data_IF_051604086680
#
_entry.id   IF_051604086680
#
_cell.length_a   1.000
_cell.length_b   1.000
_cell.length_c   1.000
_cell.angle_alpha   90.00
_cell.angle_beta   90.00
_cell.angle_gamma   90.00
#
_symmetry.space_group_name_H-M   'P 1'
#
loop_
_entity.id
_entity.type
_entity.pdbx_description
1 polymer ?
#
# COMPACT_ATOMS: atom_id res chain seq x y z
N UNK A 1 -29.24 13.32 0.18
CA UNK A 1 -28.37 14.46 1.37
C UNK A 1 -26.88 13.78 0.85
N UNK A 2 -26.04 15.02 0.20
CA UNK A 2 -24.84 14.76 -0.36
C UNK A 2 -23.84 14.51 1.34
N UNK A 3 -23.36 13.71 1.43
CA UNK A 3 -22.44 13.53 2.31
C UNK A 3 -21.13 14.27 2.34
N UNK A 4 -20.66 14.93 2.88
CA UNK A 4 -19.55 15.27 2.78
C UNK A 4 -17.85 14.27 2.90
N UNK A 5 -17.08 14.36 1.99
CA UNK A 5 -16.08 13.20 2.17
C UNK A 5 -15.07 14.31 2.96
N UNK A 6 -15.38 15.07 4.43
CA UNK A 6 -14.23 15.05 5.19
C UNK A 6 -14.10 14.51 6.42
N UNK A 7 -13.10 13.29 6.64
CA UNK A 7 -12.76 12.57 7.44
C UNK A 7 -11.29 12.88 7.91
N UNK A 8 -10.66 13.12 9.40
CA UNK A 8 -9.53 12.95 9.99
C UNK A 8 -9.38 12.14 10.10
N UNK A 9 -8.18 11.45 9.27
CA UNK A 9 -7.60 9.71 9.18
C UNK A 9 -6.84 10.36 10.98
N UNK A 10 -7.36 8.96 11.85
CA UNK A 10 -6.91 8.95 13.41
C UNK A 10 -5.76 7.86 13.17
N UNK A 11 -5.00 7.22 13.74
CA UNK A 11 -4.57 6.04 13.73
C UNK A 11 -4.37 5.71 14.98
N UNK A 12 -4.84 4.26 15.47
CA UNK A 12 -4.89 3.55 16.77
C UNK A 12 -4.18 1.91 16.58
N UNK A 13 -3.36 2.35 17.53
CA UNK A 13 -2.27 1.66 18.11
C UNK A 13 -2.51 -0.62 17.15
N UNK A 14 -2.63 -0.73 16.34
CA UNK A 14 -3.07 -2.33 16.19
C UNK A 14 -1.80 -2.63 14.74
N UNK A 15 -1.68 -1.27 14.33
CA UNK A 15 -0.18 -1.52 12.99
C UNK A 15 0.80 -1.19 13.39
N UNK A 16 1.30 -1.83 14.41
CA UNK A 16 3.05 -1.64 14.48
C UNK A 16 3.75 -1.47 13.38
N UNK A 17 3.55 -2.18 12.55
CA UNK A 17 3.65 -2.03 11.23
C UNK A 17 3.59 -0.48 10.65
N UNK A 18 2.35 -0.42 10.69
CA UNK A 18 1.98 1.28 10.15
C UNK A 18 2.31 2.55 11.09
N UNK A 19 2.07 1.68 12.46
CA UNK A 19 2.43 3.09 13.56
C UNK A 19 3.89 3.56 13.23
N UNK A 20 4.70 2.78 12.77
CA UNK A 20 5.95 3.51 12.47
C UNK A 20 5.98 4.60 11.59
N UNK A 21 4.44 5.26 10.86
CA UNK A 21 4.51 6.45 10.55
C UNK A 21 3.79 7.34 10.93
N UNK A 22 3.40 7.64 12.13
CA UNK A 22 3.02 8.53 12.97
C UNK A 22 3.88 8.35 14.10
N UNK A 23 5.04 9.74 14.12
CA UNK A 23 5.98 10.04 15.14
C UNK A 23 4.97 10.33 16.55
N UNK A 24 4.99 9.48 17.14
CA UNK A 24 4.86 10.07 18.91
C UNK A 24 6.78 9.86 19.46
N UNK A 25 6.67 10.51 19.84
CA UNK A 25 7.95 11.40 21.07
C UNK A 25 7.36 10.45 22.12
N UNK A 26 7.70 9.33 22.71
CA UNK A 26 7.60 8.65 23.79
C UNK A 26 8.95 7.54 24.25
N UNK A 27 9.66 8.11 25.38
CA UNK A 27 10.56 7.22 25.48
C UNK A 27 10.36 5.60 26.24
N UNK A 28 10.54 4.79 25.34
CA UNK A 28 10.35 3.41 25.74
C UNK A 28 11.08 2.52 24.89
N UNK A 29 12.10 2.27 24.95
CA UNK A 29 13.22 1.14 24.56
C UNK A 29 12.55 -0.37 25.09
N UNK A 30 12.26 -0.71 24.17
CA UNK A 30 12.14 -2.38 23.75
C UNK A 30 13.28 -2.79 22.68
N UNK A 31 13.96 -3.27 22.85
CA UNK A 31 14.44 -3.96 21.59
C UNK A 31 13.66 -4.83 21.04
N UNK A 32 13.77 -4.42 19.68
CA UNK A 32 12.91 -5.56 19.05
C UNK A 32 14.15 -4.88 17.52
N UNK A 33 15.32 -5.24 17.65
CA UNK A 33 16.36 -4.79 16.82
C UNK A 33 16.31 -6.27 15.95
N UNK A 34 15.82 -6.54 15.06
CA UNK A 34 15.70 -7.74 14.58
C UNK A 34 16.05 -7.60 12.98
N UNK A 35 16.82 -7.09 12.51
CA UNK A 35 16.61 -6.31 10.86
C UNK A 35 16.34 -7.47 9.98
N UNK A 36 15.44 -7.80 8.83
CA UNK A 36 15.68 -8.52 8.40
C UNK A 36 16.03 -8.60 7.37
N UNK A 37 17.23 -7.77 7.13
CA UNK A 37 18.80 -8.51 6.41
C UNK A 37 19.48 -8.93 7.51
N UNK A 38 19.14 -9.79 8.34
CA UNK A 38 19.95 -10.61 8.74
C UNK A 38 19.59 -12.14 8.10
N UNK A 39 18.09 -12.01 7.99
CA UNK A 39 17.65 -13.26 7.74
C UNK A 39 18.13 -13.64 5.78
N UNK A 40 18.24 -13.08 5.07
CA UNK A 40 18.41 -12.73 3.69
C UNK A 40 19.65 -13.37 3.58
N UNK A 41 20.64 -13.08 4.27
CA UNK A 41 21.83 -13.20 4.09
C UNK A 41 22.58 -14.70 4.12
N UNK A 42 21.47 -15.48 4.97
CA UNK A 42 21.12 -16.97 5.61
C UNK A 42 20.83 -17.89 4.68
N UNK A 43 20.05 -17.74 3.22
CA UNK A 43 19.38 -18.25 2.17
C UNK A 43 20.41 -18.44 0.98
N UNK A 44 21.57 -17.61 1.00
CA UNK A 44 22.35 -18.15 -0.27
C UNK A 44 23.87 -18.81 0.30
N UNK A 45 24.23 -19.49 0.61
CA UNK A 45 25.35 -20.15 0.87
C UNK A 45 25.21 -21.64 1.36
N UNK A 46 25.59 -22.74 0.37
CA UNK A 46 24.90 -24.09 0.57
C UNK A 46 25.55 -24.90 1.39
N UNK A 47 25.47 -25.86 1.95
CA UNK A 47 25.94 -27.19 1.91
C UNK A 47 26.14 -28.05 3.58
N UNK A 48 25.37 -28.98 3.73
CA UNK A 48 24.94 -29.71 4.99
C UNK A 48 26.17 -30.81 4.79
N UNK A 49 26.91 -30.92 6.23
CA UNK A 49 27.06 -32.02 6.94
C UNK A 49 26.23 -32.73 8.13
N UNK A 50 25.64 -34.11 8.17
CA UNK A 50 25.39 -34.52 8.96
C UNK A 50 25.51 -34.24 10.74
N UNK A 51 24.69 -35.34 11.15
CA UNK A 51 24.10 -35.27 12.57
C UNK A 51 25.59 -35.77 13.64
N UNK A 52 25.28 -35.09 15.01
CA UNK A 52 25.31 -35.80 15.82
C UNK A 52 25.12 -35.59 16.85
N UNK A 53 23.58 -36.34 18.14
CA UNK A 53 23.30 -36.87 19.37
C UNK A 53 23.96 -36.11 20.32
N UNK A 54 22.86 -36.28 20.82
CA UNK A 54 22.78 -36.35 22.99
C UNK A 54 23.22 -35.59 23.77
N UNK A 55 22.03 -34.79 24.64
CA UNK A 55 22.73 -34.78 25.96
C UNK A 55 21.47 -33.73 26.29
N UNK A 56 20.65 -34.77 27.28
CA UNK A 56 19.53 -34.32 28.44
C UNK A 56 20.07 -33.81 29.23
N UNK A 57 19.13 -32.19 29.04
CA UNK A 57 18.48 -31.58 30.66
C UNK A 57 16.95 -31.20 30.67
N UNK A 58 16.21 -31.83 30.94
CA UNK A 58 14.80 -31.23 31.09
C UNK A 58 14.79 -31.40 32.62
N UNK A 59 14.61 -30.22 32.94
CA UNK A 59 13.39 -29.28 34.17
C UNK A 59 13.81 -28.06 34.79
N UNK A 60 12.99 -27.68 35.25
CA UNK A 60 12.71 -25.92 35.62
C UNK A 60 12.77 -25.13 34.92
N UNK A 61 11.48 -24.51 34.28
CA UNK A 61 10.84 -23.21 34.18
C UNK A 61 9.08 -23.12 33.91
N UNK A 62 8.17 -24.24 33.95
CA UNK A 62 7.29 -23.95 34.18
C UNK A 62 6.42 -23.08 35.33
N UNK A 63 6.81 -22.80 36.32
CA UNK A 63 6.31 -21.70 37.34
C UNK A 63 6.55 -20.53 37.07
N UNK A 64 7.39 -19.77 35.91
CA UNK A 64 7.39 -18.30 35.76
C UNK A 64 6.81 -17.63 34.74
N UNK A 65 6.07 -18.47 33.98
CA UNK A 65 5.44 -18.64 33.05
C UNK A 65 3.37 -18.06 33.57
N UNK A 66 3.08 -18.94 34.48
CA UNK A 66 1.71 -18.17 34.74
C UNK A 66 1.41 -17.29 35.33
N UNK A 67 2.22 -16.48 36.13
CA UNK A 67 1.81 -15.21 36.69
C UNK A 67 1.71 -13.95 35.69
N UNK A 68 2.64 -13.99 34.65
CA UNK A 68 2.18 -12.91 33.81
C UNK A 68 1.08 -12.87 32.93
N UNK A 69 0.40 -13.90 32.74
CA UNK A 69 -0.46 -13.88 31.44
C UNK A 69 -1.97 -13.28 32.40
N UNK A 70 -1.72 -13.84 33.61
CA UNK A 70 -2.84 -13.49 34.80
C UNK A 70 -3.10 -11.52 34.77
N UNK A 71 -1.70 -11.37 34.74
CA UNK A 71 -2.37 -9.73 34.72
C UNK A 71 -2.05 -8.65 33.78
N UNK A 72 -2.39 -9.45 32.72
CA UNK A 72 -2.79 -8.63 31.44
C UNK A 72 -4.47 -9.03 30.68
N UNK A 73 -4.97 -9.94 31.71
CA UNK A 73 -6.01 -9.84 31.53
C UNK A 73 -7.34 -9.14 32.47
N UNK A 74 -6.96 -8.09 32.90
CA UNK A 74 -7.72 -7.33 33.59
C UNK A 74 -8.25 -5.89 33.13
N UNK A 75 -7.76 -5.64 32.33
CA UNK A 75 -7.67 -4.20 31.25
C UNK A 75 -8.69 -4.56 30.16
N UNK A 76 -10.02 -4.59 30.94
CA UNK A 76 -10.95 -4.70 30.05
C UNK A 76 -10.93 -3.64 28.59
N UNK A 77 -9.85 -3.90 27.61
CA UNK A 77 -10.15 -2.74 26.31
C UNK A 77 -11.23 -2.37 26.07
N UNK A 78 -11.68 -1.38 26.39
CA UNK A 78 -12.81 -0.85 26.57
C UNK A 78 -13.29 -1.39 24.67
N UNK A 79 -14.51 -2.18 24.20
CA UNK A 79 -14.97 -1.73 22.95
C UNK A 79 -14.66 -1.11 22.25
N UNK A 80 -13.74 -0.91 21.06
CA UNK A 80 -13.66 0.26 20.51
C UNK A 80 -15.02 0.25 19.81
N UNK A 81 -16.28 1.71 19.80
CA UNK A 81 -17.13 1.74 18.95
C UNK A 81 -17.00 0.82 17.65
N UNK A 82 -17.56 0.05 17.52
CA UNK A 82 -18.17 -0.73 16.20
C UNK A 82 -18.62 0.79 15.25
N UNK A 83 -17.41 1.26 13.93
CA UNK A 83 -17.97 1.93 13.15
C UNK A 83 -18.88 1.14 12.09
N UNK A 84 -19.90 1.30 12.00
CA UNK A 84 -20.44 0.95 10.57
C UNK A 84 -20.02 1.35 9.26
N UNK A 85 -18.71 1.84 9.13
CA UNK A 85 -18.25 2.42 8.67
C UNK A 85 -17.31 1.63 7.46
N UNK A 86 -17.00 1.75 6.08
CA UNK A 86 -15.96 1.39 5.43
C UNK A 86 -14.46 1.75 5.98
N UNK A 87 -13.96 0.77 5.97
CA UNK A 87 -11.99 0.85 6.54
C UNK A 87 -11.03 1.56 5.74
N UNK A 88 -11.69 2.01 3.86
CA UNK A 88 -10.74 3.11 3.80
C UNK A 88 -10.99 4.33 3.66
N UNK A 89 -12.44 4.77 3.31
CA UNK A 89 -13.29 5.68 3.46
C UNK A 89 -13.62 6.70 4.60
N UNK A 90 -13.97 5.74 5.57
CA UNK A 90 -14.83 6.13 6.83
C UNK A 90 -16.31 6.58 6.35
N UNK A 91 -16.67 6.25 4.97
CA UNK A 91 -18.43 6.35 4.85
C UNK A 91 -19.11 5.28 5.44
N UNK A 92 -20.22 5.25 5.54
CA UNK A 92 -21.20 4.10 5.52
C UNK A 92 -20.90 2.81 4.67
N UNK A 93 -20.77 1.85 5.52
CA UNK A 93 -20.45 0.39 5.05
C UNK A 93 -21.65 0.29 3.92
N UNK A 94 -20.95 -0.16 2.85
CA UNK A 94 -21.51 -0.79 1.81
C UNK A 94 -21.39 -1.99 1.45
N UNK A 95 -20.50 -2.93 1.24
CA UNK A 95 -20.52 -4.21 1.46
C UNK A 95 -19.40 -5.08 2.75
N UNK A 96 -19.00 -6.28 2.45
CA UNK A 96 -17.96 -6.61 3.08
C UNK A 96 -17.09 -7.20 2.21
N UNK A 97 -16.86 -6.46 0.95
CA UNK A 97 -15.52 -7.01 0.11
C UNK A 97 -14.45 -6.58 0.50
N UNK A 98 -13.25 -7.57 0.13
CA UNK A 98 -12.27 -7.37 0.25
C UNK A 98 -11.40 -6.22 -0.60
N UNK A 99 -10.64 -5.68 0.71
CA UNK A 99 -9.96 -4.67 -0.39
C UNK A 99 -8.74 -5.46 -1.39
N UNK A 100 -9.24 -4.62 -2.46
CA UNK A 100 -8.10 -4.80 -3.51
C UNK A 100 -7.18 -3.80 -3.98
N UNK A 101 -5.52 -4.11 -3.86
CA UNK A 101 -4.61 -3.16 -4.17
C UNK A 101 -4.06 -3.61 -5.58
N UNK A 102 -4.35 -2.55 -6.58
CA UNK A 102 -3.55 -2.94 -7.81
C UNK A 102 -2.90 -1.92 -8.23
N UNK A 103 -1.21 -2.71 -8.44
CA UNK A 103 -0.27 -1.90 -9.16
C UNK A 103 -0.80 -1.35 -10.59
N UNK A 104 0.03 -0.10 -10.84
CA UNK A 104 -0.16 1.21 -11.51
C UNK A 104 1.02 1.66 -12.18
N UNK A 105 1.30 1.40 -13.51
CA UNK A 105 2.24 1.88 -13.92
C UNK A 105 1.94 3.58 -14.22
N UNK A 106 2.99 4.32 -13.79
CA UNK A 106 3.12 6.00 -13.64
C UNK A 106 4.71 6.52 -14.39
N UNK A 107 4.89 5.51 -15.54
CA UNK A 107 6.04 5.64 -16.16
C UNK A 107 5.70 6.53 -17.24
N UNK A 108 6.39 8.23 -17.31
CA UNK A 108 6.23 9.33 -18.42
C UNK A 108 7.55 9.60 -18.84
N UNK A 109 8.60 9.18 -19.68
CA UNK A 109 9.33 9.34 -20.06
C UNK A 109 9.87 9.80 -21.39
N UNK A 110 9.23 9.00 -22.10
CA UNK A 110 8.77 9.91 -23.29
C UNK A 110 7.67 9.47 -23.84
N UNK A 111 7.11 9.83 -25.17
CA UNK A 111 5.90 9.42 -26.01
C UNK A 111 5.57 8.01 -26.35
N UNK A 112 6.20 7.03 -25.87
CA UNK A 112 6.89 5.30 -26.10
C UNK A 112 6.64 5.05 -24.49
N UNK A 113 7.05 5.64 -23.87
CA UNK A 113 7.36 5.29 -22.64
C UNK A 113 6.73 5.73 -21.36
N UNK A 114 5.17 5.87 -22.31
CA UNK A 114 4.07 6.47 -21.25
C UNK A 114 3.02 6.10 -20.83
N UNK A 115 2.62 5.56 -19.68
CA UNK A 115 1.35 5.01 -19.01
C UNK A 115 0.24 6.15 -19.10
N UNK A 116 0.55 7.34 -18.74
CA UNK A 116 -0.07 8.68 -18.37
C UNK A 116 -0.73 8.85 -19.88
N UNK A 117 -2.15 9.13 -19.64
CA UNK A 117 -3.16 9.23 -18.33
C UNK A 117 -3.55 7.67 -18.19
N UNK A 118 -4.07 7.49 -17.04
CA UNK A 118 -4.24 5.81 -16.13
C UNK A 118 -5.54 6.07 -16.37
N UNK A 119 -6.26 4.79 -16.38
CA UNK A 119 -7.21 4.53 -16.40
C UNK A 119 -7.84 3.92 -15.24
N UNK A 120 -9.36 4.53 -14.97
CA UNK A 120 -9.43 3.84 -13.37
C UNK A 120 -9.08 4.19 -12.18
N UNK A 121 -8.24 4.98 -12.18
CA UNK A 121 -7.30 5.68 -11.04
C UNK A 121 -8.12 6.44 -10.19
N UNK A 122 -9.41 7.29 -10.62
CA UNK A 122 -10.37 8.14 -9.95
C UNK A 122 -11.16 7.52 -9.59
N UNK A 123 -11.32 6.52 -9.51
CA UNK A 123 -12.43 5.76 -8.90
C UNK A 123 -11.56 4.74 -7.71
N UNK A 124 -10.88 4.75 -7.19
CA UNK A 124 -9.88 4.60 -5.74
C UNK A 124 -10.00 5.13 -4.56
N UNK A 125 -10.31 4.28 -3.79
CA UNK A 125 -10.59 4.93 -2.12
C UNK A 125 -9.19 5.67 -1.70
N UNK A 126 -7.87 4.81 -1.74
CA UNK A 126 -6.93 5.66 -1.31
C UNK A 126 -6.25 5.35 -3.10
N UNK A 127 -5.11 6.51 -3.13
CA UNK A 127 -3.91 6.09 -4.49
C UNK A 127 -2.64 6.35 -3.28
N UNK A 128 -1.63 5.20 -3.70
CA UNK A 128 -0.58 5.33 -3.52
C UNK A 128 0.55 5.55 -4.44
N UNK A 129 1.20 6.41 -3.95
CA UNK A 129 2.77 6.85 -4.87
C UNK A 129 3.89 6.64 -4.35
N UNK A 130 4.56 5.95 -4.83
CA UNK A 130 6.20 5.18 -4.23
C UNK A 130 7.10 5.34 -5.36
N UNK A 131 8.25 5.55 -5.17
CA UNK A 131 9.16 5.63 -5.40
C UNK A 131 9.86 3.91 -5.71
N UNK A 132 10.24 3.49 -6.83
CA UNK A 132 10.92 2.36 -7.36
C UNK A 132 12.03 2.60 -8.11
N UNK A 133 12.51 1.90 -8.89
CA UNK A 133 13.50 1.62 -9.75
C UNK A 133 13.44 2.76 -10.99
N UNK A 134 15.02 3.29 -11.16
CA UNK A 134 14.95 3.92 -11.96
C UNK A 134 14.73 5.39 -11.49
N UNK A 135 14.54 5.58 -10.45
CA UNK A 135 14.05 6.97 -10.11
C UNK A 135 12.45 7.26 -10.49
N UNK A 136 11.99 6.62 -11.06
CA UNK A 136 10.24 6.18 -11.83
C UNK A 136 9.73 6.32 -10.06
N UNK A 137 8.07 6.46 -10.48
CA UNK A 137 7.21 6.13 -9.41
C UNK A 137 6.12 4.67 -9.75
N UNK A 138 5.76 4.40 -9.17
CA UNK A 138 4.66 3.85 -9.49
C UNK A 138 3.43 3.77 -8.74
N UNK A 139 2.07 3.34 -8.96
CA UNK A 139 0.69 3.59 -8.16
C UNK A 139 -0.14 2.27 -7.90
N UNK A 140 0.55 2.90 -6.59
CA UNK A 140 -0.87 0.95 -6.01
C UNK A 140 -2.70 1.92 -6.04
N UNK A 141 -3.21 1.48 -6.12
CA UNK A 141 -4.77 1.66 -6.40
C UNK A 141 -5.79 0.78 -5.37
N UNK A 142 -6.40 1.24 -4.35
CA UNK A 142 -6.78 0.49 -3.49
C UNK A 142 -8.19 0.54 -3.33
N UNK A 143 -9.14 -0.53 -3.67
CA UNK A 143 -10.66 -0.28 -3.87
C UNK A 143 -11.52 -1.21 -2.69
N UNK A 144 -11.86 -0.85 -2.03
CA UNK A 144 -12.85 -1.62 -0.88
C UNK A 144 -13.71 -2.85 -1.34
N UNK A 145 -13.80 -2.94 -2.33
CA UNK A 145 -14.81 -3.88 -3.44
C UNK A 145 -14.21 -4.10 -4.85
N UNK A 146 -13.69 -5.76 -5.03
CA UNK A 146 -13.70 -5.51 -6.45
C UNK A 146 -15.14 -5.38 -7.18
N UNK A 147 -15.98 -5.22 -6.96
CA UNK A 147 -17.60 -4.94 -7.37
C UNK A 147 -17.28 -3.53 -7.99
N UNK A 148 -16.34 -2.85 -7.17
CA UNK A 148 -16.65 -1.00 -7.46
C UNK A 148 -15.22 -0.70 -8.59
N UNK A 149 -14.64 -2.12 -8.96
CA UNK A 149 -12.94 -1.66 -9.63
C UNK A 149 -13.42 -1.42 -11.58
N UNK A 150 -13.26 -0.10 -11.65
CA UNK A 150 -13.65 -0.42 -13.48
C UNK A 150 -12.88 -0.85 -14.09
N UNK A 151 -12.73 -0.61 -15.35
CA UNK A 151 -11.13 -0.58 -16.14
C UNK A 151 -9.85 0.09 -15.27
N UNK A 152 -8.75 -0.89 -15.12
CA UNK A 152 -8.10 0.23 -14.13
C UNK A 152 -6.64 -0.22 -14.71
N UNK A 153 -5.29 0.23 -15.00
CA UNK A 153 -4.15 -0.03 -15.30
C UNK A 153 -3.57 1.72 -16.20
N UNK A 154 -2.27 1.67 -16.74
CA UNK A 154 -1.66 0.10 -17.30
C UNK A 154 -1.73 -0.82 -15.74
N UNK A 155 -1.72 -1.94 -16.28
CA UNK A 155 -0.37 -3.03 -14.97
C UNK A 155 0.21 -2.84 -14.96
N UNK A 156 0.75 -2.88 -14.15
CA UNK A 156 2.24 -3.24 -13.28
C UNK A 156 2.97 -4.26 -12.46
N UNK A 157 3.97 -4.30 -12.82
CA UNK A 157 4.86 -5.39 -11.52
C UNK A 157 4.74 -5.33 -9.91
N UNK A 158 4.61 -5.60 -8.72
CA UNK A 158 4.68 -5.66 -8.23
C UNK A 158 5.51 -4.96 -7.27
N UNK A 159 5.58 -4.51 -5.93
CA UNK A 159 7.42 -4.25 -5.03
C UNK A 159 6.47 -4.50 -4.04
N UNK A 160 7.49 -5.06 -2.80
CA UNK A 160 7.30 -5.30 -1.82
C UNK A 160 7.01 -3.88 -0.27
N UNK A 161 7.67 -2.68 -0.79
CA UNK A 161 6.88 -1.60 -0.75
C UNK A 161 5.60 -1.16 -0.26
N UNK A 162 4.87 -1.54 -2.16
CA UNK A 162 3.52 -1.24 -1.28
C UNK A 162 2.47 -2.62 -0.75
N UNK A 163 2.82 -4.29 -0.91
CA UNK A 163 2.78 -4.94 -0.37
C UNK A 163 2.58 -5.21 1.53
N UNK A 164 3.84 -4.17 1.82
CA UNK A 164 3.94 -4.04 3.10
C UNK A 164 2.61 -2.88 3.86
N UNK A 165 2.22 -1.95 2.72
CA UNK A 165 0.98 -1.40 3.62
C UNK A 165 -0.06 -1.93 3.11
N UNK A 166 -0.62 -2.96 2.58
CA UNK A 166 -2.00 -3.84 2.20
C UNK A 166 -2.01 -4.62 3.61
N UNK A 167 -0.44 -5.42 3.82
CA UNK A 167 -0.72 -6.64 4.39
C UNK A 167 -1.77 -6.46 5.07
N UNK A 168 -1.53 -5.42 6.07
CA UNK A 168 -2.70 -5.17 7.17
C UNK A 168 -4.41 -4.97 7.33
N UNK A 169 -4.28 -4.87 6.00
CA UNK A 169 -5.96 -5.37 5.84
C UNK A 169 -6.21 -6.54 4.93
N UNK A 170 -5.09 -7.55 5.19
CA UNK A 170 -5.48 -8.61 4.27
C UNK A 170 -5.60 -8.37 3.05
N UNK A 171 -5.47 -7.18 2.12
CA UNK A 171 -6.04 -7.05 0.79
C UNK A 171 -5.23 -8.29 -0.21
N UNK A 172 -6.31 -8.13 -1.49
CA UNK A 172 -5.92 -9.17 -2.05
C UNK A 172 -4.74 -8.03 -3.29
N UNK A 173 -3.53 -8.48 -3.39
CA UNK A 173 -2.52 -7.81 -4.25
C UNK A 173 -2.42 -8.26 -5.51
N UNK A 174 -2.77 -7.09 -6.64
CA UNK A 174 -3.07 -7.65 -7.68
C UNK A 174 -2.16 -6.80 -9.05
N UNK A 175 -1.54 -7.53 -9.47
CA UNK A 175 -0.32 -6.64 -10.54
C UNK A 175 0.08 -7.97 -11.99
N UNK A 176 1.16 -7.49 -12.54
CA UNK A 176 1.79 -8.18 -13.40
C UNK A 176 2.94 -8.68 -13.22
N UNK A 177 3.70 -9.80 -13.14
CA UNK A 177 5.14 -9.66 -12.50
C UNK A 177 5.02 -9.32 -11.01
N UNK A 178 6.30 -9.37 -10.89
CA UNK A 178 7.63 -8.93 -9.80
C UNK A 178 8.75 -8.85 -9.25
N UNK A 179 9.08 -8.14 -8.62
CA UNK A 179 10.42 -8.00 -8.08
C UNK A 179 10.94 -9.58 -7.36
N UNK A 180 12.28 -9.34 -7.78
CA UNK A 180 12.75 -10.24 -6.28
C UNK A 180 12.61 -10.22 -5.13
N UNK A 181 12.42 -9.32 -4.79
CA UNK A 181 12.36 -8.99 -3.34
C UNK A 181 10.99 -8.99 -2.95
N UNK A 182 10.13 -8.67 -3.74
CA UNK A 182 8.45 -8.63 -3.56
C UNK A 182 8.30 -10.17 -3.39
N UNK A 183 8.97 -11.45 -4.22
CA UNK A 183 8.67 -12.65 -4.62
C UNK A 183 9.53 -13.29 -3.06
N UNK A 184 10.54 -12.94 -2.68
CA UNK A 184 11.32 -12.90 -1.15
C UNK A 184 9.98 -12.27 -0.07
N UNK A 185 9.92 -11.39 -0.39
CA UNK A 185 8.69 -10.85 1.15
C UNK A 185 7.31 -11.34 0.72
N UNK A 186 6.72 -11.90 -0.08
CA UNK A 186 5.75 -12.90 -0.11
C UNK A 186 5.75 -14.30 0.98
N UNK A 187 7.13 -14.87 -0.03
CA UNK A 187 7.32 -15.93 0.91
C UNK A 187 7.74 -16.10 2.31
N UNK A 188 8.60 -14.79 2.61
CA UNK A 188 8.45 -14.66 4.09
C UNK A 188 7.34 -14.35 4.93
N UNK A 189 6.61 -13.89 4.26
CA UNK A 189 5.12 -13.30 5.61
C UNK A 189 4.31 -14.43 4.77
N UNK A 190 4.14 -15.27 4.11
CA UNK A 190 3.60 -16.08 3.43
C UNK A 190 1.92 -15.45 2.78
N UNK A 191 2.50 -14.97 2.43
CA UNK A 191 1.30 -14.30 1.75
C UNK A 191 0.63 -14.32 0.43
N UNK A 192 1.36 -15.55 0.21
CA UNK A 192 1.30 -16.22 -1.61
C UNK A 192 -0.29 -16.28 -2.06
N UNK A 193 -1.43 -16.51 -0.88
CA UNK A 193 -2.52 -17.02 -0.87
C UNK A 193 -3.74 -15.71 -1.46
N UNK A 194 -3.11 -14.36 -0.86
CA UNK A 194 -3.59 -13.14 -1.64
C UNK A 194 -2.87 -11.99 -2.94
N UNK A 195 -1.92 -13.11 -3.35
CA UNK A 195 -1.12 -12.03 -4.46
C UNK A 195 -1.28 -12.88 -6.05
N UNK A 196 -1.76 -12.05 -6.55
CA UNK A 196 -2.41 -12.53 -7.74
C UNK A 196 -1.49 -11.49 -9.06
N UNK A 197 -0.69 -12.20 -9.85
CA UNK A 197 0.87 -11.56 -10.34
C UNK A 197 1.57 -12.62 -11.67
N UNK A 198 0.73 -13.22 -11.55
CA UNK A 198 0.95 -14.61 -13.25
C UNK A 198 1.99 -15.05 -12.60
N UNK A 199 3.31 -14.65 -12.57
CA UNK A 199 4.48 -15.48 -12.71
C UNK A 199 5.40 -14.35 -10.66
N UNK A 200 6.19 -15.14 -10.14
CA UNK A 200 6.74 -14.66 -9.31
C UNK A 200 8.29 -14.13 -9.75
N UNK A 201 9.48 -13.40 -9.49
CA UNK A 201 10.61 -13.29 -10.13
C UNK A 201 11.43 -14.38 -10.87
N UNK A 202 11.08 -15.25 -10.34
CA UNK A 202 11.66 -17.17 -11.00
C UNK A 202 10.99 -17.04 -11.92
N UNK A 203 9.80 -16.72 -12.54
CA UNK A 203 9.21 -17.50 -13.82
C UNK A 203 8.16 -18.61 -13.03
N UNK A 204 8.60 -18.58 -11.87
CA UNK A 204 7.56 -20.20 -11.37
C UNK A 204 5.85 -19.20 -10.94
N UNK A 205 5.05 -20.23 -11.55
CA UNK A 205 3.48 -19.62 -11.85
C UNK A 205 3.16 -19.24 -10.35
N UNK A 206 2.58 -18.26 -10.32
CA UNK A 206 1.91 -18.05 -8.89
C UNK A 206 0.40 -17.33 -9.31
N UNK A 207 -0.99 -17.33 -8.55
CA UNK A 207 -2.31 -17.11 -9.04
C UNK A 207 -2.21 -16.23 -10.55
N UNK A 208 -2.32 -16.93 -11.20
CA UNK A 208 -2.02 -15.90 -12.55
C UNK A 208 -3.76 -14.42 -12.70
N UNK A 209 -3.24 -13.86 -12.97
CA UNK A 209 -3.70 -12.46 -13.25
C UNK A 209 -4.90 -12.56 -14.33
N UNK A 210 -5.73 -12.21 -14.71
CA UNK A 210 -7.03 -11.98 -15.90
C UNK A 210 -6.48 -10.47 -16.27
N UNK A 211 -6.09 -10.49 -17.56
CA UNK A 211 -6.02 -9.00 -18.17
C UNK A 211 -6.56 -8.99 -19.45
N UNK A 212 -6.04 -7.61 -20.09
CA UNK A 212 -6.46 -7.80 -21.53
C UNK A 212 -5.95 -6.38 -21.97
N UNK A 213 -5.43 -6.43 -23.22
CA UNK A 213 -4.84 -5.45 -23.53
C UNK A 213 -5.43 -3.94 -24.27
N UNK A 214 -5.15 -2.99 -24.18
CA UNK A 214 -5.66 -1.99 -25.31
C UNK A 214 -4.45 -1.00 -25.54
N UNK A 215 -3.79 -0.92 -26.38
CA UNK A 215 -3.23 0.34 -26.89
C UNK A 215 -3.94 1.91 -26.77
N UNK A 216 -5.43 1.58 -26.75
CA UNK A 216 -5.41 2.81 -26.63
C UNK A 216 -5.24 3.94 -27.93
N UNK A 217 -5.27 3.46 -29.05
CA UNK A 217 -4.77 4.09 -30.38
C UNK A 217 -3.56 4.38 -30.27
N UNK A 218 -3.11 4.55 -29.00
CA UNK A 218 -1.39 5.26 -29.07
C UNK A 218 -0.38 4.41 -29.45
N UNK A 219 0.91 5.15 -29.44
CA UNK A 219 2.25 3.78 -29.73
C UNK A 219 2.83 4.15 -28.71
N UNK A 220 2.39 3.42 -28.13
CA UNK A 220 3.14 3.26 -26.58
C UNK A 220 3.79 1.56 -26.61
N UNK A 221 5.05 1.35 -25.70
CA UNK A 221 5.10 0.19 -25.42
C UNK A 221 4.49 -0.97 -25.41
N UNK A 222 5.10 -1.97 -25.05
CA UNK A 222 3.89 -2.83 -25.03
C UNK A 222 3.42 -3.18 -23.55
N UNK A 223 4.30 -2.93 -22.74
CA UNK A 223 3.76 -3.00 -21.36
C UNK A 223 3.17 -1.65 -20.85
N UNK A 224 2.54 -1.11 -21.38
CA UNK A 224 1.93 0.19 -21.15
C UNK A 224 0.29 -0.09 -21.63
N UNK A 225 0.37 -1.26 -22.29
CA UNK A 225 -1.47 -1.75 -23.05
C UNK A 225 -1.79 -2.64 -22.01
N UNK A 226 -1.72 -2.78 -20.87
CA UNK A 226 -1.98 -4.18 -20.07
C UNK A 226 -3.31 -3.30 -19.26
N UNK A 227 -4.91 -3.92 -18.66
CA UNK A 227 -5.64 -3.32 -18.27
C UNK A 227 -6.11 -5.13 -17.62
N UNK A 228 -7.11 -4.47 -16.29
CA UNK A 228 -8.03 -5.08 -15.55
C UNK A 228 -9.05 -4.30 -15.31
N UNK A 229 -10.18 -5.33 -14.94
CA UNK A 229 -11.33 -4.56 -14.06
C UNK A 229 -11.74 -5.51 -13.32
N UNK A 230 -12.54 -4.95 -12.12
CA UNK A 230 -13.50 -5.73 -11.05
C UNK A 230 -13.86 -7.14 -11.46
N UNK A 231 -14.55 -7.32 -12.90
CA UNK A 231 -15.26 -8.41 -14.00
C UNK A 231 -13.43 -9.42 -13.74
N UNK A 232 -12.91 -8.74 -14.37
CA UNK A 232 -11.78 -9.97 -14.45
C UNK A 232 -10.94 -10.11 -13.05
N UNK A 233 -10.47 -9.70 -12.18
CA UNK A 233 -10.00 -9.15 -10.54
C UNK A 233 -10.91 -10.67 -10.18
N UNK A 234 -12.50 -9.98 -10.56
CA UNK A 234 -13.10 -11.52 -9.80
C UNK A 234 -12.73 -12.97 -10.14
N UNK A 235 -12.81 -12.95 -11.61
CA UNK A 235 -12.28 -14.27 -12.26
C UNK A 235 -11.03 -14.78 -11.88
N UNK A 236 -9.82 -14.01 -11.67
CA UNK A 236 -8.82 -14.45 -11.17
C UNK A 236 -8.84 -14.87 -9.93
N UNK A 237 -9.26 -14.41 -9.02
CA UNK A 237 -9.50 -14.89 -7.79
C UNK A 237 -10.44 -16.10 -7.59
N UNK A 238 -11.71 -16.38 -8.42
CA UNK A 238 -12.48 -17.40 -8.53
C UNK A 238 -11.34 -18.95 -9.18
N UNK A 239 -10.01 -18.45 -10.07
CA UNK A 239 -9.24 -19.38 -10.74
C UNK A 239 -8.24 -20.20 -9.30
N UNK A 240 -8.10 -18.99 -8.97
CA UNK A 240 -7.07 -19.09 -7.92
C UNK A 240 -7.77 -19.56 -6.14
N UNK A 241 -9.32 -19.76 -6.20
CA UNK A 241 -9.76 -19.72 -4.72
C UNK A 241 -9.63 -19.17 -3.71
N UNK A 242 -9.98 -18.07 -3.79
CA UNK A 242 -9.31 -16.56 -3.19
C UNK A 242 -10.96 -15.79 -2.83
N UNK A 243 -11.07 -16.17 -1.50
CA UNK A 243 -12.75 -15.20 -1.49
C UNK A 243 -12.66 -13.80 -1.35
N UNK A 244 -13.53 -13.29 -1.72
CA UNK A 244 -13.72 -11.90 -1.71
C UNK A 244 -14.05 -10.98 -1.08
N UNK A 245 -14.98 -11.68 -0.38
CA UNK A 245 -15.56 -11.46 1.05
C UNK A 245 -14.82 -11.32 2.34
N UNK A 246 -14.46 -10.41 3.10
CA UNK A 246 -13.67 -10.29 4.75
C UNK A 246 -14.48 -9.50 5.33
N UNK A 247 -14.49 -9.97 6.21
CA UNK A 247 -16.06 -9.20 7.13
C UNK A 247 -14.49 -8.47 8.51
N UNK A 248 -14.28 -6.79 7.81
CA UNK A 248 -13.32 -6.33 8.34
C UNK A 248 -14.17 -6.00 9.75
N UNK A 249 -13.84 -6.20 10.91
CA UNK A 249 -13.74 -6.03 12.40
C UNK A 249 -13.71 -4.53 12.74
N UNK A 250 -12.31 -3.89 12.04
CA UNK A 250 -11.55 -2.71 13.09
C UNK A 250 -11.18 -1.94 11.83
N UNK A 251 -11.32 -0.67 12.38
CA UNK A 251 -10.45 0.15 10.84
C UNK A 251 -9.15 0.44 11.47
N UNK A 252 -8.36 0.34 10.54
CA UNK A 252 -6.99 1.05 10.70
C UNK A 252 -7.06 2.61 10.71
N UNK A 253 -7.59 2.83 9.94
CA UNK A 253 -7.94 4.94 10.48
C UNK A 253 -9.57 4.96 11.52
N UNK A 254 -8.98 5.85 12.41
CA UNK A 254 -10.51 6.36 12.94
C UNK A 254 -10.67 8.08 12.40
N UNK A 255 -11.80 7.45 11.54
CA UNK A 255 -12.59 8.24 10.85
C UNK A 255 -13.27 9.27 12.09
N UNK A 256 -13.41 10.92 11.93
CA UNK A 256 -14.24 11.68 12.33
C UNK A 256 -15.16 11.97 11.88
N UNK A 257 -16.25 12.82 12.28
CA UNK A 257 -16.97 13.87 11.19
C UNK A 257 -16.28 15.00 11.97
N UNK A 258 -15.36 16.11 10.94
CA UNK A 258 -14.93 17.32 11.47
C UNK A 258 -15.95 18.45 11.43
N UNK A 259 -17.33 18.12 11.17
CA UNK A 259 -18.27 19.05 11.70
C UNK A 259 -19.14 18.72 13.36
N UNK A 260 -18.52 17.62 13.77
CA UNK A 260 -18.85 17.00 15.30
C UNK A 260 -18.10 17.45 15.91
N UNK A 261 -16.52 16.69 15.52
CA UNK A 261 -15.71 16.39 16.26
C UNK A 261 -14.52 17.55 16.93
N UNK A 262 -14.77 18.23 17.78
CA UNK A 262 -13.77 18.88 18.67
C UNK A 262 -12.62 18.74 17.85
N UNK A 263 -11.56 17.06 18.42
CA UNK A 263 -10.81 16.54 18.03
C UNK A 263 -10.27 17.02 16.74
N UNK A 264 -10.84 16.96 15.47
CA UNK A 264 -10.74 17.81 14.08
C UNK A 264 -9.96 19.21 14.04
N UNK A 265 -10.02 20.04 14.90
CA UNK A 265 -9.51 21.48 14.96
C UNK A 265 -7.99 21.03 15.31
N UNK A 266 -7.30 20.72 14.13
CA UNK A 266 -5.35 20.82 14.36
C UNK A 266 -5.31 22.89 14.21
N UNK A 267 -5.57 22.84 15.67
CA UNK A 267 -5.11 24.56 15.87
C UNK A 267 -4.19 24.44 16.14
N UNK A 268 -2.82 25.70 15.73
CA UNK A 268 -1.40 26.22 15.53
C UNK A 268 -0.92 24.90 14.74
N UNK A 269 -1.85 24.29 13.50
CA UNK A 269 -0.59 23.45 12.32
C UNK A 269 -0.84 24.78 11.37
N UNK A 270 0.54 25.00 10.44
CA UNK A 270 0.42 25.43 9.08
C UNK A 270 -0.57 25.13 8.34
N UNK A 271 -1.07 25.93 7.87
CA UNK A 271 -2.25 25.67 6.63
C UNK A 271 -1.34 25.06 5.19
N UNK A 272 -1.74 23.69 4.64
CA UNK A 272 -0.80 23.40 3.32
C UNK A 272 -2.09 23.39 2.43
N UNK A 273 -1.86 24.78 1.61
CA UNK A 273 -2.83 24.77 0.52
C UNK A 273 -2.36 24.69 -0.88
N UNK A 274 -0.37 23.66 -0.71
CA UNK A 274 -0.16 23.75 -1.71
C UNK A 274 1.15 22.29 -0.84
N UNK A 275 0.77 21.61 -1.38
CA UNK A 275 2.21 19.97 -0.84
C UNK A 275 2.83 19.84 -2.36
N UNK A 276 4.34 20.11 -2.32
CA UNK A 276 4.97 19.25 -3.05
C UNK A 276 6.05 18.26 -2.72
N UNK A 277 5.77 16.98 -3.39
CA UNK A 277 6.43 15.52 -3.40
C UNK A 277 7.43 15.62 -3.98
N UNK A 278 8.92 15.51 -4.05
CA UNK A 278 9.30 15.33 -4.78
C UNK A 278 10.19 13.74 -4.82
N UNK A 279 9.97 12.69 -5.68
CA UNK A 279 10.58 11.08 -5.48
C UNK A 279 11.71 10.98 -6.04
N UNK A 280 11.97 11.78 -7.19
CA UNK A 280 13.04 12.15 -7.72
C UNK A 280 13.13 13.39 -8.64
N UNK A 281 13.87 13.28 -9.40
CA UNK A 281 14.41 15.02 -10.34
C UNK A 281 12.82 14.86 -11.72
N UNK A 282 12.84 13.80 -11.82
CA UNK A 282 11.89 13.78 -13.10
C UNK A 282 10.52 13.28 -12.72
N UNK A 283 10.48 12.63 -11.19
CA UNK A 283 8.85 12.52 -11.08
C UNK A 283 8.91 13.04 -9.61
N UNK A 284 7.67 14.35 -9.78
CA UNK A 284 7.49 14.83 -8.77
C UNK A 284 6.10 15.16 -8.60
N UNK A 285 5.47 14.97 -7.77
CA UNK A 285 4.14 15.66 -7.42
C UNK A 285 3.26 16.49 -6.79
N UNK A 286 2.75 17.25 -7.59
CA UNK A 286 2.06 18.79 -7.09
C UNK A 286 0.53 18.43 -6.51
N UNK A 287 -0.29 18.87 -5.00
CA UNK A 287 -1.46 18.52 -4.63
C UNK A 287 -1.27 20.25 -4.15
N UNK A 288 -2.67 20.59 -4.97
CA UNK A 288 -3.43 21.91 -4.76
C UNK A 288 -4.55 22.24 -4.01
N UNK A 289 -4.78 22.49 -3.02
CA UNK A 289 -6.23 22.33 -2.42
C UNK A 289 -6.91 23.87 -2.59
N UNK A 290 -8.47 23.49 -3.66
CA UNK A 290 -9.28 24.12 -3.92
C UNK A 290 -10.32 24.37 -2.82
N UNK A 291 -9.86 25.52 -2.30
CA UNK A 291 -10.71 26.13 -1.26
C UNK A 291 -12.53 26.08 -1.75
N UNK A 292 -12.61 26.11 -2.94
CA UNK A 292 -14.72 26.22 -2.68
C UNK A 292 -14.22 24.65 -3.13
N UNK A 293 -13.89 23.61 -3.49
CA UNK A 293 -14.00 22.09 -3.87
C UNK A 293 -13.76 21.29 -2.69
N UNK A 294 -12.82 21.48 -1.84
CA UNK A 294 -12.53 21.83 -0.54
C UNK A 294 -11.55 20.14 -0.89
N UNK A 295 -11.03 19.78 -1.77
CA UNK A 295 -10.17 18.73 -2.44
C UNK A 295 -8.71 19.23 -2.52
N UNK A 296 -8.04 18.33 -2.65
CA UNK A 296 -6.65 18.70 -3.38
C UNK A 296 -6.35 18.08 -4.56
N UNK A 297 -6.51 18.83 -5.65
CA UNK A 297 -6.07 18.40 -7.13
C UNK A 297 -4.14 17.82 -7.56
N UNK A 298 -4.39 16.92 -7.88
CA UNK A 298 -3.13 16.23 -7.70
C UNK A 298 -2.68 16.60 -9.71
N UNK A 299 -1.48 17.16 -9.94
CA UNK A 299 -0.66 17.40 -11.23
C UNK A 299 0.76 16.86 -10.64
N UNK A 300 1.37 16.00 -12.13
CA UNK A 300 2.53 15.30 -12.14
C UNK A 300 3.17 15.85 -12.87
N UNK A 301 4.62 16.47 -12.67
CA UNK A 301 5.19 16.61 -13.41
C UNK A 301 5.60 15.55 -14.75
N UNK A 302 5.85 16.10 -15.81
CA UNK A 302 5.52 15.44 -17.30
C UNK A 302 7.35 15.80 -17.73
N UNK A 303 8.35 14.87 -17.29
CA UNK A 303 9.67 15.14 -17.25
C UNK A 303 10.06 15.82 -18.91
N UNK A 304 9.27 15.32 -20.04
CA UNK A 304 9.17 15.32 -21.52
C UNK A 304 8.94 16.98 -21.36
N UNK A 305 8.11 17.39 -21.13
CA UNK A 305 7.52 18.51 -21.34
C UNK A 305 8.12 20.12 -20.41
N UNK A 306 8.71 19.17 -19.11
CA UNK A 306 9.75 20.27 -18.22
C UNK A 306 8.43 20.61 -17.39
N UNK A 307 7.28 20.23 -17.30
CA UNK A 307 6.26 21.00 -16.59
C UNK A 307 5.27 20.37 -15.82
N UNK A 308 4.61 20.98 -14.98
CA UNK A 308 3.34 19.74 -14.62
C UNK A 308 2.19 19.97 -15.19
N UNK A 309 1.36 18.88 -15.13
CA UNK A 309 -0.10 18.68 -15.85
C UNK A 309 -0.82 17.91 -14.74
N UNK A 310 -2.10 18.37 -15.14
CA UNK A 310 -3.25 17.72 -14.33
C UNK A 310 -3.04 16.12 -14.86
N UNK A 311 -3.30 15.63 -13.07
CA UNK A 311 -3.36 14.07 -13.76
C UNK A 311 -4.81 13.95 -14.01
N UNK A 312 -4.87 12.95 -15.30
CA UNK A 312 -6.26 12.79 -15.17
C UNK A 312 -6.59 11.31 -15.15
N UNK A 313 -7.73 11.01 -14.85
CA UNK A 313 -8.16 9.80 -14.92
C UNK A 313 -8.71 9.76 -16.34
N UNK A 314 -8.42 8.76 -17.07
CA UNK A 314 -8.74 8.50 -18.74
C UNK A 314 -10.09 8.30 -19.16
N UNK A 315 -10.84 7.29 -18.04
CA UNK A 315 -12.21 7.00 -17.96
C UNK A 315 -13.17 8.11 -17.88
N UNK A 316 -13.00 9.23 -16.86
CA UNK A 316 -13.41 10.19 -16.47
C UNK A 316 -13.27 11.40 -17.00
N UNK A 317 -12.43 11.41 -17.73
CA UNK A 317 -11.73 12.89 -18.67
C UNK A 317 -11.67 13.94 -17.34
N UNK A 318 -11.66 13.15 -16.45
CA UNK A 318 -11.28 14.24 -14.40
C UNK A 318 -10.54 14.54 -13.95
N UNK A 319 -9.75 15.80 -13.43
CA UNK A 319 -8.47 15.63 -12.66
C UNK A 319 -8.44 15.02 -11.69
N UNK A 320 -7.54 14.02 -11.14
CA UNK A 320 -7.75 13.52 -9.54
C UNK A 320 -8.01 14.63 -8.88
N UNK A 321 -8.72 14.22 -7.79
CA UNK A 321 -9.08 15.18 -6.29
C UNK A 321 -9.24 14.13 -5.46
N UNK A 322 -8.23 14.66 -4.27
CA UNK A 322 -8.26 13.89 -2.46
C UNK A 322 -8.89 14.34 -1.79
N UNK A 323 -9.23 14.19 -0.66
CA UNK A 323 -10.23 14.99 0.77
C UNK A 323 -8.96 14.86 1.70
N UNK A 324 -8.15 13.92 1.65
CA UNK A 324 -7.38 14.04 2.67
C UNK A 324 -5.74 13.76 1.60
N UNK A 325 -4.45 13.93 2.09
CA UNK A 325 -3.21 13.91 1.73
C UNK A 325 -2.46 13.27 2.89
N UNK A 326 -1.64 12.15 2.89
CA UNK A 326 -0.50 11.47 3.88
C UNK A 326 0.86 11.47 3.35
N UNK A 327 1.81 12.48 3.43
CA UNK A 327 2.97 12.18 2.95
C UNK A 327 3.71 11.74 4.09
N UNK A 328 4.14 10.14 3.67
CA UNK A 328 5.30 10.04 4.85
C UNK A 328 6.65 9.74 3.97
N UNK A 329 7.64 10.26 5.05
CA UNK A 329 8.77 10.24 5.02
C UNK A 329 9.88 8.63 5.56
N UNK A 330 10.49 8.09 4.48
CA UNK A 330 10.44 6.63 4.93
C UNK A 330 12.12 6.68 4.32
N UNK A 331 13.11 5.90 4.87
CA UNK A 331 14.43 5.76 3.93
C UNK A 331 13.85 4.61 3.01
N UNK A 332 15.07 5.66 1.90
CA UNK A 332 14.48 4.84 0.40
C UNK A 332 15.97 4.90 0.10
N UNK A 333 16.25 3.65 -0.31
CA UNK A 333 17.66 3.31 -1.21
C UNK A 333 17.53 1.82 -1.82
N UNK A 334 18.69 1.81 -2.83
CA UNK A 334 18.62 0.53 -3.95
C UNK A 334 18.82 -0.95 -2.68
N UNK A 335 18.47 -1.69 -2.59
CA UNK A 335 18.50 -2.97 -2.04
C UNK A 335 19.97 -3.36 -1.89
N UNK A 336 21.15 -3.72 -1.02
CA UNK A 336 22.03 -3.81 -1.00
C UNK A 336 22.64 -4.94 -1.77
N UNK A 337 23.69 -5.04 -2.64
CA UNK A 337 23.73 -6.10 -4.03
C UNK A 337 22.99 -6.07 -5.02
N UNK A 338 21.63 -5.29 -5.52
CA UNK A 338 20.89 -5.16 -6.26
C UNK A 338 21.45 -4.35 -7.30
N UNK A 339 21.49 -5.03 -8.42
CA UNK A 339 21.84 -4.49 -9.96
C UNK A 339 20.85 -3.49 -10.70
N UNK A 340 19.72 -4.15 -10.54
CA UNK A 340 18.22 -3.08 -10.96
C UNK A 340 18.10 -1.71 -10.51
N UNK A 341 18.26 -1.42 -9.38
CA UNK A 341 17.81 -0.36 -8.34
C UNK A 341 16.94 -0.71 -7.56
N UNK A 342 16.35 -2.05 -7.43
CA UNK A 342 14.99 -2.21 -6.68
C UNK A 342 15.06 -1.39 -5.16
N UNK A 343 13.87 -0.67 -4.99
CA UNK A 343 13.86 0.42 -4.37
C UNK A 343 13.85 -0.59 -2.60
N UNK A 344 14.60 -0.51 -1.97
CA UNK A 344 13.58 -0.90 -0.19
C UNK A 344 13.35 0.29 0.14
N UNK A 345 12.42 0.11 0.88
CA UNK A 345 11.65 1.60 1.53
C UNK A 345 11.40 1.02 3.15
N UNK A 346 12.24 1.81 3.86
CA UNK A 346 11.72 1.18 5.31
C UNK A 346 10.81 2.01 6.00
N UNK A 347 9.49 1.29 6.03
CA UNK A 347 8.55 1.87 6.88
C UNK A 347 8.43 1.66 8.59
N UNK A 348 9.24 0.55 8.59
CA UNK A 348 9.44 -0.28 9.90
C UNK A 348 10.39 0.43 11.37
N UNK A 349 11.00 1.84 10.50
CA UNK A 349 12.27 2.13 11.49
C UNK A 349 11.19 3.32 11.55
N UNK A 350 10.00 3.73 11.47
CA UNK A 350 9.11 4.96 11.52
C UNK A 350 9.72 5.88 10.63
N UNK A 351 9.11 7.51 10.66
CA UNK A 351 9.41 8.48 10.08
C UNK A 351 8.74 9.62 10.59
N UNK A 352 9.01 10.64 9.86
CA UNK A 352 7.42 11.53 9.93
C UNK A 352 6.53 11.62 8.63
N UNK A 353 5.26 12.03 8.99
CA UNK A 353 4.27 11.92 8.44
C UNK A 353 3.58 13.33 8.30
N UNK A 354 3.11 13.62 7.66
CA UNK A 354 1.91 14.91 7.49
C UNK A 354 0.63 14.67 6.89
N UNK A 355 -0.42 15.12 7.54
CA UNK A 355 -1.77 14.64 7.27
C UNK A 355 -2.10 16.18 7.10
#
# INVERSE_FOLDING_TARGET
MKISRRSVLRFSGMAAALLALTGCSGAGSAALGGGVSGGIKKLVGGNAPAASEAGSAAASSEAAASSVAEAASSEAAAALPVYDADVLTGQAHRTNGRIVGVMVNNISNSERQNARPQRGIGSADILIESKVEGGITRLCALFHDANDIPEVGPLRSGRDQFLQLLMPWQALYYHDGESIFCTQFVNVYQYSGLNIGGKNYFNTPVHTHVAHRDSRGRNVAYEHTEFTSGKEIRQAASNAGIGLQYPYESTFFRFADYRTDEVNKLSGTPSAKKIHISHSDSYRSELVYGSRSKTYSLSMYDPSKKAYGNTIDELTGKQLTFDNVVVCFASIAAYAGDSHDVQEVQYVQGGQAYL
#
